data_IF_185841170105
#
_entry.id   IF_185841170105
#
_cell.length_a   1.000
_cell.length_b   1.000
_cell.length_c   1.000
_cell.angle_alpha   90.00
_cell.angle_beta   90.00
_cell.angle_gamma   90.00
#
_symmetry.space_group_name_H-M   'P 1'
#
loop_
_entity.id
_entity.type
_entity.pdbx_description
1 polymer ?
2 polymer ?
3 non-polymer ?
4 water ?
#
# COMPACT_ATOMS: atom_id res chain seq x y z
N UNK A 24 -7.57 4.82 -17.98
CA UNK A 24 -6.61 5.88 -18.11
C UNK A 24 -7.10 7.23 -18.62
N UNK A 25 -8.35 7.41 -19.11
CA UNK A 25 -8.79 8.76 -19.51
C UNK A 25 -8.98 9.65 -18.26
N UNK A 26 -9.73 9.15 -17.28
CA UNK A 26 -9.96 9.82 -16.00
C UNK A 26 -8.70 9.94 -15.16
N UNK A 27 -7.81 8.92 -15.27
CA UNK A 27 -6.52 8.88 -14.59
C UNK A 27 -5.58 9.93 -15.20
N UNK A 28 -5.51 9.99 -16.54
CA UNK A 28 -4.72 10.96 -17.31
C UNK A 28 -5.16 12.39 -16.91
N UNK A 29 -6.49 12.66 -16.79
CA UNK A 29 -7.01 13.96 -16.34
C UNK A 29 -6.58 14.27 -14.87
N UNK A 30 -6.58 13.25 -13.96
CA UNK A 30 -6.14 13.38 -12.57
C UNK A 30 -4.63 13.72 -12.51
N UNK A 31 -3.79 12.93 -13.22
CA UNK A 31 -2.33 13.10 -13.23
C UNK A 31 -1.87 14.32 -13.99
N UNK A 32 -2.65 14.82 -14.98
CA UNK A 32 -2.34 16.02 -15.76
C UNK A 32 -2.51 17.32 -14.94
N UNK A 33 -3.47 17.32 -14.02
CA UNK A 33 -3.78 18.42 -13.13
C UNK A 33 -2.56 18.83 -12.25
N UNK A 34 -2.44 20.10 -11.75
CA UNK A 34 -1.31 20.42 -10.85
C UNK A 34 -1.37 19.49 -9.62
N UNK A 35 -0.24 19.00 -9.08
CA UNK A 35 -0.36 18.04 -7.96
C UNK A 35 -0.79 18.73 -6.67
N UNK A 36 -1.54 18.02 -5.78
CA UNK A 36 -1.86 18.60 -4.46
C UNK A 36 -0.57 19.10 -3.81
N UNK A 37 -0.66 20.20 -3.11
CA UNK A 37 0.48 20.78 -2.44
C UNK A 37 0.82 20.03 -1.13
N UNK A 38 1.91 20.45 -0.48
CA UNK A 38 2.44 19.96 0.78
C UNK A 38 1.34 19.75 1.87
N UNK A 39 0.40 20.68 1.96
CA UNK A 39 -0.71 20.65 2.92
C UNK A 39 -1.66 19.51 2.65
N UNK A 40 -2.03 19.34 1.37
CA UNK A 40 -2.94 18.32 0.92
C UNK A 40 -2.28 16.94 1.00
N UNK A 41 -0.97 16.88 0.72
CA UNK A 41 -0.17 15.65 0.77
C UNK A 41 -0.06 15.18 2.19
N UNK A 42 -0.05 16.13 3.15
CA UNK A 42 0.07 15.82 4.56
C UNK A 42 -1.24 15.34 5.11
N UNK A 43 -2.34 16.02 4.71
CA UNK A 43 -3.71 15.66 5.11
C UNK A 43 -4.13 14.31 4.57
N UNK A 44 -3.49 13.87 3.47
CA UNK A 44 -3.77 12.60 2.84
C UNK A 44 -2.68 11.59 3.13
N UNK A 45 -1.64 12.02 3.83
CA UNK A 45 -0.54 11.13 4.18
C UNK A 45 -0.86 10.16 5.31
N UNK A 46 0.16 9.46 5.79
CA UNK A 46 0.08 8.49 6.88
C UNK A 46 -0.43 9.15 8.17
N UNK A 47 -1.25 8.40 8.93
CA UNK A 47 -1.87 8.88 10.16
C UNK A 47 -1.09 8.49 11.40
N UNK A 48 -0.57 9.48 12.18
CA UNK A 48 0.14 9.12 13.44
C UNK A 48 -0.77 8.46 14.45
N UNK A 49 -2.08 8.70 14.33
CA UNK A 49 -3.12 8.16 15.23
C UNK A 49 -3.84 6.92 14.65
N UNK A 50 -3.31 6.30 13.58
CA UNK A 50 -3.88 5.11 12.95
C UNK A 50 -2.81 4.34 12.20
N UNK A 51 -1.76 3.96 12.94
CA UNK A 51 -0.64 3.17 12.44
C UNK A 51 -0.20 2.22 13.58
N UNK A 52 0.63 1.22 13.28
CA UNK A 52 1.11 0.30 14.32
C UNK A 52 1.90 1.08 15.35
N UNK A 53 1.88 0.58 16.62
CA UNK A 53 2.61 1.14 17.76
C UNK A 53 4.13 1.13 17.49
N UNK A 54 4.57 0.36 16.46
CA UNK A 54 5.98 0.23 16.08
C UNK A 54 6.36 1.12 14.92
N UNK A 55 5.48 2.02 14.53
CA UNK A 55 5.71 2.91 13.40
C UNK A 55 5.71 4.36 13.85
N UNK A 56 6.66 5.15 13.34
CA UNK A 56 6.69 6.56 13.65
C UNK A 56 6.39 7.28 12.34
N UNK A 57 5.36 8.13 12.34
CA UNK A 57 4.98 8.92 11.18
C UNK A 57 5.80 10.22 11.20
N UNK A 58 6.45 10.57 10.07
CA UNK A 58 7.35 11.71 9.97
C UNK A 58 6.85 12.76 8.97
N UNK A 59 7.37 14.01 9.10
CA UNK A 59 7.05 15.12 8.21
C UNK A 59 5.54 15.37 8.04
N UNK A 60 4.78 15.20 9.10
CA UNK A 60 3.34 15.39 9.12
C UNK A 60 2.55 14.48 8.19
N UNK A 61 3.05 13.28 7.92
CA UNK A 61 2.36 12.31 7.09
C UNK A 61 3.02 11.89 5.78
N UNK A 62 4.09 12.58 5.36
CA UNK A 62 4.76 12.29 4.09
C UNK A 62 5.44 10.95 4.07
N UNK A 63 5.86 10.47 5.23
CA UNK A 63 6.47 9.15 5.29
C UNK A 63 6.40 8.56 6.68
N UNK A 64 6.70 7.27 6.78
CA UNK A 64 6.80 6.58 8.07
C UNK A 64 8.07 5.76 8.15
N UNK A 65 8.56 5.55 9.39
CA UNK A 65 9.73 4.71 9.67
C UNK A 65 9.31 3.60 10.63
N UNK A 66 9.53 2.34 10.26
CA UNK A 66 9.19 1.24 11.16
C UNK A 66 10.41 0.94 11.98
N UNK A 67 10.26 0.93 13.31
CA UNK A 67 11.40 0.67 14.20
C UNK A 67 11.85 -0.82 14.10
N UNK A 68 13.12 -1.16 14.42
CA UNK A 68 13.55 -2.57 14.28
C UNK A 68 13.06 -3.54 15.36
N UNK A 69 11.80 -4.00 15.26
CA UNK A 69 11.23 -4.99 16.17
C UNK A 69 11.21 -6.33 15.49
N UNK A 70 11.58 -7.40 16.22
CA UNK A 70 11.62 -8.75 15.69
C UNK A 70 10.25 -9.38 15.65
N UNK A 71 10.07 -10.30 14.68
CA UNK A 71 8.84 -11.09 14.47
C UNK A 71 7.59 -10.23 14.64
N UNK A 72 7.49 -9.16 13.85
CA UNK A 72 6.36 -8.24 13.84
C UNK A 72 6.22 -7.67 12.46
N UNK A 73 4.97 -7.64 11.98
CA UNK A 73 4.55 -7.04 10.72
C UNK A 73 3.72 -5.88 11.16
N UNK A 74 4.01 -4.74 10.57
CA UNK A 74 3.41 -3.49 11.01
C UNK A 74 2.93 -2.67 9.84
N UNK A 75 1.78 -2.05 10.01
CA UNK A 75 1.19 -1.23 8.96
C UNK A 75 0.71 0.14 9.38
N UNK A 76 0.45 0.99 8.38
CA UNK A 76 -0.06 2.35 8.57
C UNK A 76 -1.26 2.54 7.66
N UNK A 77 -2.16 3.48 8.02
CA UNK A 77 -3.28 3.84 7.18
C UNK A 77 -3.14 5.34 6.90
N UNK A 78 -3.59 5.76 5.74
CA UNK A 78 -3.67 7.17 5.38
C UNK A 78 -4.68 7.86 6.29
N UNK A 79 -4.60 9.20 6.45
CA UNK A 79 -5.54 9.93 7.33
C UNK A 79 -6.95 9.98 6.73
N UNK A 80 -7.06 9.74 5.38
CA UNK A 80 -8.30 9.91 4.63
C UNK A 80 -8.84 8.70 3.95
N UNK A 81 -10.14 8.49 4.19
CA UNK A 81 -10.91 7.42 3.60
C UNK A 81 -11.69 7.93 2.42
N UNK A 82 -11.67 7.16 1.32
CA UNK A 82 -12.36 7.45 0.06
C UNK A 82 -13.46 6.41 -0.14
N UNK A 83 -14.64 6.87 -0.51
CA UNK A 83 -15.83 6.07 -0.79
C UNK A 83 -16.40 6.45 -2.16
N UNK A 84 -15.94 7.59 -2.74
CA UNK A 84 -16.40 8.11 -4.03
C UNK A 84 -15.24 8.62 -4.83
N UNK A 85 -15.42 8.70 -6.14
CA UNK A 85 -14.48 9.29 -7.08
C UNK A 85 -13.22 8.48 -7.33
N UNK A 86 -12.26 9.12 -8.05
CA UNK A 86 -10.97 8.59 -8.41
C UNK A 86 -9.87 9.14 -7.49
N UNK A 87 -9.10 8.26 -6.83
CA UNK A 87 -7.97 8.64 -5.97
C UNK A 87 -6.71 7.90 -6.35
N UNK A 88 -5.59 8.62 -6.41
CA UNK A 88 -4.30 8.03 -6.77
C UNK A 88 -3.18 8.60 -5.91
N UNK A 89 -2.25 7.71 -5.49
CA UNK A 89 -1.12 8.08 -4.63
C UNK A 89 0.11 7.30 -4.98
N UNK A 90 1.21 7.99 -4.93
CA UNK A 90 2.51 7.40 -5.20
C UNK A 90 3.12 6.87 -3.91
N UNK A 91 3.54 5.61 -3.92
CA UNK A 91 4.23 5.00 -2.81
C UNK A 91 5.69 4.90 -3.24
N UNK A 92 6.61 5.37 -2.38
CA UNK A 92 8.02 5.17 -2.67
C UNK A 92 8.54 4.24 -1.56
N UNK A 93 9.06 3.09 -1.99
CA UNK A 93 9.52 2.06 -1.05
C UNK A 93 10.83 1.47 -1.53
N UNK A 94 11.97 1.87 -0.93
CA UNK A 94 13.28 1.39 -1.42
C UNK A 94 13.43 -0.14 -1.38
N UNK A 95 14.02 -0.71 -2.43
CA UNK A 95 14.17 -2.17 -2.62
C UNK A 95 14.95 -2.87 -1.48
N UNK A 96 15.96 -2.19 -0.95
CA UNK A 96 16.78 -2.66 0.18
C UNK A 96 16.04 -2.59 1.53
N UNK A 97 14.82 -2.03 1.54
CA UNK A 97 14.04 -1.88 2.77
C UNK A 97 12.70 -2.65 2.72
N UNK A 98 12.58 -3.70 1.86
CA UNK A 98 11.32 -4.45 1.70
C UNK A 98 11.28 -5.75 2.51
N UNK A 99 12.41 -6.46 2.56
CA UNK A 99 12.50 -7.69 3.34
C UNK A 99 11.59 -8.77 2.80
N UNK A 100 11.11 -9.66 3.68
CA UNK A 100 10.30 -10.80 3.25
C UNK A 100 8.85 -10.47 2.86
N UNK A 101 8.17 -9.46 3.46
CA UNK A 101 6.77 -9.16 3.12
C UNK A 101 6.48 -7.68 3.09
N UNK A 102 6.52 -7.10 1.91
CA UNK A 102 6.24 -5.72 1.65
C UNK A 102 4.94 -5.73 0.83
N UNK A 103 3.81 -5.29 1.45
CA UNK A 103 2.48 -5.26 0.83
C UNK A 103 1.97 -3.81 0.73
N UNK A 104 1.43 -3.44 -0.44
CA UNK A 104 0.91 -2.09 -0.73
C UNK A 104 -0.57 -2.25 -1.12
N UNK A 105 -1.44 -1.46 -0.52
CA UNK A 105 -2.85 -1.53 -0.89
C UNK A 105 -3.77 -0.56 -0.19
N UNK A 106 -4.90 -1.08 0.27
CA UNK A 106 -5.99 -0.35 0.93
C UNK A 106 -6.57 -1.21 2.05
N UNK A 107 -7.31 -0.56 2.93
CA UNK A 107 -7.96 -1.23 4.03
C UNK A 107 -9.14 -0.36 4.50
N UNK A 108 -10.12 -0.98 5.16
CA UNK A 108 -11.21 -0.28 5.81
C UNK A 108 -10.60 0.24 7.14
N UNK A 109 -11.34 1.06 7.91
CA UNK A 109 -10.83 1.58 9.20
C UNK A 109 -10.69 0.51 10.32
N UNK A 110 -11.26 -0.68 10.17
CA UNK A 110 -11.14 -1.74 11.18
C UNK A 110 -10.04 -2.80 10.91
N UNK A 111 -9.33 -2.73 9.78
CA UNK A 111 -8.27 -3.73 9.52
C UNK A 111 -7.12 -3.63 10.57
N UNK A 112 -6.65 -4.77 11.15
CA UNK A 112 -5.54 -4.68 12.13
C UNK A 112 -4.26 -4.11 11.52
N UNK A 113 -3.50 -3.32 12.28
CA UNK A 113 -2.25 -2.74 11.75
C UNK A 113 -0.96 -3.38 12.29
N UNK A 114 -1.09 -4.53 12.98
CA UNK A 114 0.00 -5.23 13.61
C UNK A 114 -0.34 -6.70 13.80
N UNK A 115 0.68 -7.52 13.70
CA UNK A 115 0.67 -8.94 13.99
C UNK A 115 2.06 -9.34 14.46
N UNK A 116 2.10 -10.31 15.35
CA UNK A 116 3.29 -10.79 16.04
C UNK A 116 4.03 -11.93 15.31
N UNK A 117 4.18 -11.77 14.00
CA UNK A 117 4.98 -12.64 13.12
C UNK A 117 5.21 -11.93 11.81
N UNK A 118 6.12 -12.46 10.96
CA UNK A 118 6.41 -11.92 9.63
C UNK A 118 5.33 -12.44 8.66
N UNK A 119 4.48 -11.53 8.13
CA UNK A 119 3.40 -11.96 7.23
C UNK A 119 2.96 -10.90 6.28
N UNK A 120 2.05 -11.30 5.34
CA UNK A 120 1.35 -10.44 4.38
C UNK A 120 0.04 -9.99 5.10
N UNK A 121 0.21 -9.16 6.14
CA UNK A 121 -0.86 -8.65 6.99
C UNK A 121 -1.97 -7.93 6.23
N UNK A 122 -1.57 -7.03 5.32
CA UNK A 122 -2.49 -6.26 4.50
C UNK A 122 -3.04 -7.18 3.40
N UNK A 123 -4.29 -7.60 3.54
CA UNK A 123 -4.93 -8.52 2.63
C UNK A 123 -5.16 -9.90 3.25
N UNK A 124 -4.75 -10.12 4.49
CA UNK A 124 -4.99 -11.44 5.16
C UNK A 124 -6.36 -11.55 5.88
N UNK A 125 -7.27 -10.60 5.65
CA UNK A 125 -8.58 -10.58 6.32
C UNK A 125 -9.56 -9.89 5.40
N UNK A 126 -10.84 -9.90 5.77
CA UNK A 126 -11.94 -9.27 5.00
C UNK A 126 -11.85 -7.74 4.87
N UNK A 127 -11.00 -7.08 5.68
CA UNK A 127 -10.91 -5.63 5.76
C UNK A 127 -9.72 -4.98 5.04
N UNK A 128 -8.92 -5.79 4.34
CA UNK A 128 -7.74 -5.26 3.66
C UNK A 128 -7.48 -5.94 2.33
N UNK A 129 -6.86 -5.17 1.40
CA UNK A 129 -6.55 -5.63 0.03
C UNK A 129 -5.17 -5.21 -0.31
N UNK A 130 -4.31 -6.16 -0.64
CA UNK A 130 -2.93 -5.82 -0.96
C UNK A 130 -2.23 -6.62 -2.02
N UNK A 131 -1.21 -5.99 -2.63
CA UNK A 131 -0.29 -6.55 -3.60
C UNK A 131 1.04 -6.73 -2.91
N UNK A 132 1.54 -7.97 -2.86
CA UNK A 132 2.86 -8.25 -2.30
C UNK A 132 3.81 -7.78 -3.42
N UNK A 133 4.49 -6.65 -3.21
CA UNK A 133 5.34 -6.07 -4.26
C UNK A 133 6.69 -6.84 -4.44
N UNK A 134 6.91 -7.84 -3.60
CA UNK A 134 8.10 -8.68 -3.67
C UNK A 134 7.87 -9.96 -4.42
N UNK A 135 6.70 -10.58 -4.21
CA UNK A 135 6.31 -11.84 -4.88
C UNK A 135 5.32 -11.66 -6.01
N UNK A 136 4.66 -10.49 -6.07
CA UNK A 136 3.66 -10.21 -7.09
C UNK A 136 2.32 -10.85 -6.83
N UNK A 137 2.07 -11.34 -5.59
CA UNK A 137 0.81 -12.02 -5.26
C UNK A 137 -0.23 -11.03 -4.75
N UNK A 138 -1.53 -11.30 -5.03
CA UNK A 138 -2.61 -10.45 -4.51
C UNK A 138 -3.23 -11.12 -3.33
N UNK A 139 -3.49 -10.35 -2.28
CA UNK A 139 -4.10 -10.81 -1.04
C UNK A 139 -5.35 -10.04 -0.70
N UNK A 140 -6.42 -10.78 -0.41
CA UNK A 140 -7.72 -10.33 0.09
C UNK A 140 -8.35 -11.54 0.77
N UNK A 141 -8.57 -11.49 2.12
CA UNK A 141 -9.07 -12.61 2.95
C UNK A 141 -8.21 -13.88 2.65
N UNK A 142 -6.90 -13.69 2.40
CA UNK A 142 -5.96 -14.74 1.98
C UNK A 142 -4.98 -15.19 3.06
N UNK A 143 -4.82 -16.52 3.19
CA UNK A 143 -3.85 -17.16 4.10
C UNK A 143 -2.43 -17.04 3.52
N UNK A 144 -2.29 -17.36 2.24
CA UNK A 144 -1.02 -17.33 1.53
C UNK A 144 -1.01 -18.20 0.29
N UNK A 145 -0.88 -19.56 0.42
CA UNK A 145 -0.82 -20.42 -0.79
C UNK A 145 -2.03 -20.27 -1.72
N UNK A 146 -1.76 -20.29 -3.02
CA UNK A 146 -2.77 -20.14 -4.06
C UNK A 146 -3.19 -18.72 -4.41
N UNK A 147 -2.55 -17.69 -3.80
CA UNK A 147 -2.86 -16.29 -4.08
C UNK A 147 -2.63 -15.95 -5.57
N UNK A 148 -3.54 -15.24 -6.25
CA UNK A 148 -3.31 -14.97 -7.69
C UNK A 148 -2.17 -14.00 -7.91
N UNK A 149 -1.47 -14.20 -9.01
CA UNK A 149 -0.34 -13.40 -9.46
C UNK A 149 -0.89 -12.14 -10.11
N UNK A 150 -0.15 -11.03 -10.00
CA UNK A 150 -0.54 -9.75 -10.59
C UNK A 150 0.72 -9.04 -11.06
N UNK A 151 0.87 -8.69 -12.37
CA UNK A 151 -0.02 -8.99 -13.52
C UNK A 151 -0.20 -10.51 -13.65
N UNK A 152 -1.43 -10.98 -13.98
CA UNK A 152 -1.78 -12.41 -14.10
C UNK A 152 -0.97 -13.04 -15.19
N UNK A 153 -0.45 -14.24 -14.93
CA UNK A 153 0.36 -14.98 -15.90
C UNK A 153 1.85 -14.73 -15.85
N UNK A 154 2.35 -14.07 -14.78
CA UNK A 154 3.78 -13.73 -14.63
C UNK A 154 4.55 -14.59 -13.59
N UNK A 155 3.90 -15.61 -12.97
CA UNK A 155 4.58 -16.49 -12.01
C UNK A 155 5.80 -17.18 -12.67
N UNK A 156 6.92 -17.19 -11.95
CA UNK A 156 8.19 -17.76 -12.42
C UNK A 156 8.96 -16.86 -13.38
N UNK A 157 8.51 -15.59 -13.56
CA UNK A 157 9.19 -14.63 -14.46
C UNK A 157 10.14 -13.67 -13.70
N UNK A 158 10.24 -13.83 -12.37
CA UNK A 158 11.10 -13.06 -11.45
C UNK A 158 11.01 -11.55 -11.69
N UNK A 159 9.79 -11.05 -11.85
CA UNK A 159 9.53 -9.63 -12.04
C UNK A 159 9.96 -8.83 -10.82
N UNK A 160 10.24 -7.53 -11.05
CA UNK A 160 10.70 -6.64 -9.99
C UNK A 160 9.91 -5.36 -10.01
N UNK A 161 9.29 -5.03 -8.88
CA UNK A 161 8.55 -3.76 -8.74
C UNK A 161 9.59 -2.66 -8.41
N UNK A 162 9.71 -1.57 -9.21
CA UNK A 162 10.72 -0.53 -8.89
C UNK A 162 10.41 0.23 -7.60
N UNK A 163 11.27 1.18 -7.20
CA UNK A 163 11.13 1.96 -5.96
C UNK A 163 9.79 2.67 -5.86
N UNK A 164 9.36 3.37 -6.93
CA UNK A 164 8.09 4.09 -6.94
C UNK A 164 7.02 3.29 -7.67
N UNK A 165 5.78 3.43 -7.22
CA UNK A 165 4.61 2.82 -7.82
C UNK A 165 3.40 3.67 -7.50
N UNK A 166 2.47 3.69 -8.43
CA UNK A 166 1.23 4.44 -8.33
C UNK A 166 0.10 3.45 -7.96
N UNK A 167 -0.70 3.83 -6.96
CA UNK A 167 -1.86 3.07 -6.46
C UNK A 167 -3.07 3.89 -6.87
N UNK A 168 -3.97 3.25 -7.64
CA UNK A 168 -5.15 3.87 -8.21
C UNK A 168 -6.40 3.20 -7.66
N UNK A 169 -7.14 3.94 -6.87
CA UNK A 169 -8.41 3.49 -6.31
C UNK A 169 -9.57 4.19 -7.06
N UNK A 170 -10.39 3.43 -7.80
CA UNK A 170 -11.56 3.98 -8.53
C UNK A 170 -12.80 3.58 -7.76
N UNK A 171 -13.35 4.51 -6.96
CA UNK A 171 -14.53 4.27 -6.14
C UNK A 171 -15.84 4.41 -6.93
N UNK A 172 -15.80 4.92 -8.16
CA UNK A 172 -16.99 4.97 -9.02
C UNK A 172 -17.28 3.57 -9.57
N UNK A 173 -16.21 2.87 -9.97
CA UNK A 173 -16.22 1.51 -10.52
C UNK A 173 -15.95 0.44 -9.46
N UNK A 174 -15.49 0.83 -8.27
CA UNK A 174 -15.17 -0.07 -7.17
C UNK A 174 -13.98 -0.97 -7.45
N UNK A 175 -12.93 -0.43 -8.07
CA UNK A 175 -11.73 -1.19 -8.41
C UNK A 175 -10.46 -0.64 -7.73
N UNK A 176 -9.46 -1.52 -7.56
CA UNK A 176 -8.15 -1.10 -7.10
C UNK A 176 -7.12 -1.60 -8.08
N UNK A 177 -6.34 -0.66 -8.61
CA UNK A 177 -5.29 -0.93 -9.56
C UNK A 177 -3.95 -0.32 -9.24
N UNK A 178 -2.94 -0.65 -10.04
CA UNK A 178 -1.58 -0.17 -9.87
C UNK A 178 -1.02 0.26 -11.20
N UNK A 179 -0.14 1.27 -11.16
CA UNK A 179 0.55 1.77 -12.34
C UNK A 179 2.05 1.81 -12.06
N UNK A 180 2.86 1.38 -13.03
CA UNK A 180 4.32 1.31 -12.94
C UNK A 180 4.93 1.98 -14.18
N UNK A 181 5.67 3.06 -13.94
CA UNK A 181 6.29 3.88 -14.97
C UNK A 181 5.25 4.46 -15.89
N UNK A 182 4.19 5.00 -15.32
CA UNK A 182 3.09 5.59 -16.12
C UNK A 182 2.21 4.61 -16.87
N UNK A 183 2.29 3.29 -16.53
CA UNK A 183 1.51 2.26 -17.20
C UNK A 183 0.62 1.53 -16.23
N UNK A 184 -0.69 1.67 -16.44
CA UNK A 184 -1.72 1.02 -15.63
C UNK A 184 -1.73 -0.47 -15.90
N UNK A 185 -1.66 -1.30 -14.83
CA UNK A 185 -1.60 -2.75 -14.97
C UNK A 185 -2.97 -3.39 -15.08
N UNK A 186 -4.01 -2.60 -14.89
CA UNK A 186 -5.38 -3.09 -14.89
C UNK A 186 -5.85 -3.31 -13.46
N UNK A 187 -7.16 -3.56 -13.25
CA UNK A 187 -7.64 -3.76 -11.87
C UNK A 187 -7.15 -5.07 -11.24
N UNK A 188 -6.52 -4.97 -10.06
CA UNK A 188 -6.09 -6.10 -9.22
C UNK A 188 -7.30 -6.64 -8.42
N UNK A 189 -8.09 -5.72 -7.88
CA UNK A 189 -9.27 -6.06 -7.07
C UNK A 189 -10.47 -5.30 -7.60
N UNK A 190 -11.68 -5.90 -7.44
CA UNK A 190 -12.96 -5.30 -7.86
C UNK A 190 -13.95 -5.47 -6.73
N UNK A 191 -15.19 -4.96 -6.91
CA UNK A 191 -16.26 -5.07 -5.92
C UNK A 191 -16.06 -4.25 -4.66
N UNK A 192 -15.43 -3.04 -4.80
CA UNK A 192 -15.13 -2.15 -3.67
C UNK A 192 -16.18 -1.07 -3.39
N UNK A 193 -17.21 -0.90 -4.24
CA UNK A 193 -18.24 0.14 -4.03
C UNK A 193 -18.90 -0.01 -2.64
N UNK A 194 -19.37 1.09 -2.06
CA UNK A 194 -20.01 1.07 -0.75
C UNK A 194 -19.05 0.95 0.43
N UNK A 195 -17.74 0.94 0.16
CA UNK A 195 -16.72 0.86 1.21
C UNK A 195 -15.99 2.19 1.39
N UNK A 196 -15.38 2.42 2.56
CA UNK A 196 -14.54 3.61 2.81
C UNK A 196 -13.15 3.07 2.98
N UNK A 197 -12.31 3.32 1.95
CA UNK A 197 -11.00 2.70 1.88
C UNK A 197 -9.91 3.71 2.02
N UNK A 198 -8.87 3.29 2.76
CA UNK A 198 -7.70 4.08 3.10
C UNK A 198 -6.42 3.54 2.46
N UNK A 199 -5.50 4.40 2.00
CA UNK A 199 -4.18 3.88 1.58
C UNK A 199 -3.59 3.13 2.76
N UNK A 200 -2.94 1.99 2.48
CA UNK A 200 -2.34 1.16 3.52
C UNK A 200 -1.18 0.36 2.97
N UNK A 201 -0.25 0.00 3.87
CA UNK A 201 0.90 -0.85 3.60
C UNK A 201 1.14 -1.66 4.87
N UNK A 202 1.88 -2.75 4.76
CA UNK A 202 2.33 -3.53 5.90
C UNK A 202 3.77 -3.88 5.59
N UNK A 203 4.66 -3.60 6.52
CA UNK A 203 6.10 -3.80 6.40
C UNK A 203 6.69 -4.67 7.52
N UNK A 204 7.83 -5.33 7.23
CA UNK A 204 8.53 -6.20 8.20
C UNK A 204 9.98 -5.75 8.42
N UNK A 205 10.46 -4.80 7.62
CA UNK A 205 11.85 -4.35 7.63
C UNK A 205 12.17 -3.29 8.68
N UNK A 206 13.17 -3.60 9.51
CA UNK A 206 13.70 -2.71 10.53
C UNK A 206 14.28 -1.46 9.92
N UNK A 207 13.69 -0.31 10.31
CA UNK A 207 14.05 1.05 9.85
C UNK A 207 13.68 1.34 8.38
N UNK A 208 12.65 0.66 7.83
CA UNK A 208 12.20 0.95 6.48
C UNK A 208 11.41 2.28 6.48
N UNK A 209 11.53 3.08 5.40
CA UNK A 209 10.87 4.38 5.27
C UNK A 209 10.02 4.37 4.02
N UNK A 210 8.70 4.44 4.23
CA UNK A 210 7.75 4.40 3.13
C UNK A 210 7.09 5.77 2.94
N UNK A 211 7.25 6.34 1.73
CA UNK A 211 6.68 7.63 1.42
C UNK A 211 5.38 7.43 0.70
N UNK A 212 4.45 8.35 0.87
CA UNK A 212 3.16 8.42 0.21
C UNK A 212 3.03 9.85 -0.32
N UNK A 213 2.72 9.99 -1.61
CA UNK A 213 2.57 11.28 -2.29
C UNK A 213 1.23 11.24 -3.03
N UNK A 214 0.20 11.77 -2.37
CA UNK A 214 -1.16 11.81 -2.88
C UNK A 214 -1.25 12.75 -4.08
N UNK A 215 -1.98 12.33 -5.13
CA UNK A 215 -2.04 13.06 -6.39
C UNK A 215 -3.44 13.51 -6.83
N UNK A 216 -4.47 13.25 -6.03
CA UNK A 216 -5.82 13.66 -6.35
C UNK A 216 -6.82 12.53 -6.30
N UNK A 217 -8.11 12.77 -6.62
CA UNK A 217 -8.70 14.02 -7.12
C UNK A 217 -9.19 14.95 -5.99
N UNK B 1 19.87 -8.50 14.02
CA UNK B 1 20.41 -8.86 12.71
C UNK B 1 19.71 -10.04 12.02
N UNK B 2 18.39 -10.20 12.25
CA UNK B 2 17.64 -11.26 11.61
C UNK B 2 17.43 -10.95 10.09
N UNK B 3 16.82 -11.89 9.37
CA UNK B 3 16.59 -11.77 7.92
C UNK B 3 15.92 -10.39 7.52
N UNK B 4 15.06 -9.82 8.40
CA UNK B 4 14.33 -8.57 8.14
C UNK B 4 14.92 -7.35 8.82
N UNK B 5 16.24 -7.40 9.16
CA UNK B 5 16.95 -6.28 9.78
C UNK B 5 16.32 -5.88 11.14
N UNK B 6 15.98 -6.89 11.96
CA UNK B 6 15.37 -6.65 13.26
C UNK B 6 16.13 -7.47 14.29
N UNK B 7 16.70 -7.03 15.46
CA UNK B 7 19.18 -7.20 15.99
C UNK B 7 19.54 -7.27 14.52
X LIG C 1 0.10 -17.22 -12.98
X LIG C 1 -0.47 -18.32 -13.70
X LIG C 1 -0.88 -16.12 -12.92
X LIG C 1 1.32 -16.82 -13.67
X LIG C 1 0.44 -17.69 -11.64
X LIG D 1 -8.50 18.61 1.66
X LIG D 1 -9.56 19.47 2.26
X LIG D 1 -9.08 17.57 0.81
X LIG D 1 -7.59 19.38 0.83
X LIG D 1 -7.75 18.02 2.74
#
# INVERSE_FOLDING_TARGET
MHHHHHHSSGVDLGTENLYFQSMPEGLEELLSAPPPDLGAQRRHGWNPKDCSENIEVKEGGLYFERRPVAQSTDGARGKRGYSRGLHAWEISWPLEQRGTHAVVGVATALAPLQTDHYAALLGSNSESWGWDIGRGKLYHQSKGPGAPQYPAGTQGEQLEVPERLLVVLDMEEGTLGYAIGGTYLGPAFRGLKGRTLYPAVSAVWGQCQVRIRYLGE
WDINNNX
SO4 S O1 O2 O3 O4
SO4 S O1 O2 O3 O4
#
